data_IF_485315798937
#
_entry.id   IF_485315798937
#
_cell.length_a   1.000
_cell.length_b   1.000
_cell.length_c   1.000
_cell.angle_alpha   90.00
_cell.angle_beta   90.00
_cell.angle_gamma   90.00
#
_symmetry.space_group_name_H-M   'P 1'
#
loop_
_entity.id
_entity.type
_entity.pdbx_description
1 polymer ?
#
# COMPACT_ATOMS: atom_id res chain seq x y z
N UNK A 1 32.89 9.43 33.02
CA UNK A 1 31.38 9.04 32.38
C UNK A 1 30.75 10.47 31.53
N UNK A 2 30.82 10.23 30.25
CA UNK A 2 30.38 10.97 29.70
C UNK A 2 28.95 12.01 29.51
N UNK A 3 29.45 13.29 29.87
CA UNK A 3 28.31 14.20 29.66
C UNK A 3 27.78 14.55 27.98
N UNK A 4 26.69 14.05 28.34
CA UNK A 4 25.73 14.72 26.88
C UNK A 4 25.48 16.02 26.85
N UNK A 5 26.19 16.50 26.13
CA UNK A 5 26.10 18.43 25.84
C UNK A 5 25.35 18.12 24.46
N UNK A 6 23.44 18.32 25.18
CA UNK A 6 22.90 18.48 23.83
C UNK A 6 22.38 20.10 23.16
N UNK A 7 23.38 19.96 21.77
CA UNK A 7 23.35 21.38 20.61
C UNK A 7 21.76 21.47 20.40
N UNK A 8 21.38 22.60 20.98
CA UNK A 8 20.08 23.26 20.51
C UNK A 8 19.51 23.68 19.03
N UNK A 9 20.18 23.56 18.38
CA UNK A 9 19.53 23.84 16.67
C UNK A 9 19.58 23.20 15.71
N UNK A 10 18.68 22.20 16.29
CA UNK A 10 17.84 20.99 15.57
C UNK A 10 16.45 21.56 15.37
N UNK A 11 15.97 21.78 14.64
CA UNK A 11 14.08 22.13 14.17
C UNK A 11 13.78 21.03 14.95
N UNK A 12 12.26 21.28 15.15
CA UNK A 12 11.75 20.87 15.83
C UNK A 12 11.20 19.14 15.58
N UNK A 13 10.31 18.38 16.26
CA UNK A 13 9.87 16.84 15.82
C UNK A 13 9.37 17.14 14.03
N UNK A 14 9.68 16.29 13.74
CA UNK A 14 9.21 16.34 12.35
C UNK A 14 8.25 15.28 12.74
N UNK A 15 6.44 15.18 12.07
CA UNK A 15 5.54 14.06 11.95
C UNK A 15 5.82 13.29 11.13
N UNK A 16 6.05 12.02 10.99
CA UNK A 16 5.65 10.85 9.90
C UNK A 16 4.55 11.30 9.16
N UNK A 17 4.49 11.03 8.14
CA UNK A 17 3.35 11.12 7.04
C UNK A 17 2.85 9.65 7.17
N UNK A 18 3.33 8.73 7.32
CA UNK A 18 3.00 7.43 7.58
C UNK A 18 2.66 6.72 8.76
N UNK A 19 3.10 7.28 9.86
CA UNK A 19 2.35 6.74 11.22
C UNK A 19 1.72 7.66 11.84
N UNK A 20 2.48 9.20 11.77
CA UNK A 20 1.62 10.14 12.47
C UNK A 20 2.36 10.46 14.09
N UNK A 21 3.44 9.74 13.91
CA UNK A 21 4.90 9.59 15.30
C UNK A 21 5.43 10.74 15.07
N UNK A 22 6.11 11.68 16.77
CA UNK A 22 6.50 12.64 16.26
C UNK A 22 7.95 11.72 16.47
N UNK A 23 8.86 12.35 15.14
CA UNK A 23 10.29 12.05 15.24
C UNK A 23 11.30 12.95 15.54
N UNK A 24 12.29 12.94 15.93
CA UNK A 24 13.60 14.00 16.30
C UNK A 24 13.95 14.02 14.79
N UNK A 25 13.92 15.14 14.52
CA UNK A 25 14.89 15.99 13.13
C UNK A 25 15.91 15.29 12.27
N UNK A 26 16.93 14.60 13.23
CA UNK A 26 18.10 13.53 13.18
C UNK A 26 17.76 12.50 12.00
N UNK A 27 16.52 11.74 12.25
CA UNK A 27 16.27 10.78 11.67
C UNK A 27 15.59 11.05 10.27
N UNK A 28 16.66 10.67 9.36
CA UNK A 28 16.08 11.14 8.00
C UNK A 28 14.79 10.12 7.62
N UNK A 29 14.50 8.77 8.41
CA UNK A 29 13.93 7.50 8.16
C UNK A 29 12.83 7.14 9.15
N UNK A 30 11.85 6.64 9.07
CA UNK A 30 11.06 6.23 10.27
C UNK A 30 11.76 5.03 10.26
N UNK A 31 11.62 4.90 11.83
CA UNK A 31 11.87 3.34 11.84
C UNK A 31 10.25 2.34 12.06
N UNK A 32 9.45 3.28 11.88
CA UNK A 32 7.98 2.46 12.08
C UNK A 32 7.51 2.65 10.41
N UNK A 33 7.46 2.95 9.54
CA UNK A 33 6.93 3.35 8.43
C UNK A 33 8.56 2.97 7.00
N UNK A 34 9.27 3.25 7.43
CA UNK A 34 10.62 3.33 6.95
C UNK A 34 11.74 1.90 6.91
N UNK A 35 11.32 0.45 6.40
CA UNK A 35 12.05 -0.59 6.71
C UNK A 35 12.94 -0.59 5.66
N UNK A 36 13.99 0.11 5.06
CA UNK A 36 15.11 0.12 4.52
C UNK A 36 16.21 -0.16 4.81
N UNK A 37 16.40 -0.41 6.05
CA UNK A 37 17.72 -0.75 6.86
C UNK A 37 17.69 -1.98 7.70
N UNK A 38 16.91 -2.96 7.29
CA UNK A 38 16.52 -4.19 8.37
C UNK A 38 16.62 -5.20 7.52
N UNK A 39 17.39 -5.76 6.90
CA UNK A 39 17.36 -7.44 6.04
C UNK A 39 16.31 -8.74 7.01
N UNK A 40 15.34 -8.13 8.23
CA UNK A 40 14.21 -8.63 8.81
C UNK A 40 13.17 -8.27 8.49
N UNK A 41 12.36 -8.66 7.82
CA UNK A 41 10.72 -8.25 7.81
C UNK A 41 9.83 -9.02 8.67
N UNK A 42 8.62 -8.49 8.74
CA UNK A 42 8.00 -9.27 9.68
C UNK A 42 7.33 -10.57 8.60
N UNK A 43 7.41 -11.23 9.38
CA UNK A 43 6.11 -12.58 8.87
C UNK A 43 4.63 -12.37 8.37
N UNK A 44 4.39 -12.31 7.45
CA UNK A 44 2.75 -12.12 7.19
C UNK A 44 1.61 -12.83 7.68
N UNK A 45 2.02 -13.96 8.09
CA UNK A 45 1.42 -15.26 8.23
C UNK A 45 1.04 -14.72 10.29
N UNK A 46 2.15 -14.49 10.81
CA UNK A 46 2.71 -14.40 12.26
C UNK A 46 3.27 -13.43 13.04
N UNK A 47 3.69 -12.17 12.15
CA UNK A 47 4.48 -11.26 12.64
C UNK A 47 5.47 -11.45 13.06
N UNK A 48 6.20 -12.44 13.06
CA UNK A 48 7.31 -12.89 13.52
C UNK A 48 8.49 -12.61 12.36
N UNK A 49 9.92 -11.44 13.20
CA UNK A 49 10.73 -10.98 12.35
C UNK A 49 11.45 -12.13 11.73
N UNK A 50 11.32 -12.29 10.62
CA UNK A 50 12.21 -13.11 9.59
C UNK A 50 13.08 -12.38 9.11
N UNK A 51 14.40 -13.41 8.26
CA UNK A 51 15.21 -12.30 7.07
C UNK A 51 14.21 -11.97 5.64
N UNK A 52 15.10 -11.46 5.04
CA UNK A 52 14.18 -11.33 3.22
C UNK A 52 14.86 -12.31 2.72
N UNK A 53 15.55 -12.88 2.88
CA UNK A 53 16.30 -14.07 2.50
C UNK A 53 15.71 -15.77 2.69
N UNK A 54 15.02 -15.75 3.69
CA UNK A 54 13.74 -16.79 3.76
C UNK A 54 13.11 -16.88 3.16
N UNK A 55 12.99 -17.98 2.82
CA UNK A 55 12.06 -18.22 1.83
C UNK A 55 10.55 -19.05 2.51
N UNK A 56 11.17 -19.71 4.02
CA UNK A 56 9.85 -20.01 4.52
C UNK A 56 10.20 -19.67 6.47
N UNK A 57 8.73 -19.51 7.25
CA UNK A 57 9.25 -18.56 8.53
C UNK A 57 8.93 -19.69 9.17
N UNK A 58 11.02 -20.02 10.30
CA UNK A 58 10.49 -20.99 11.11
C UNK A 58 9.96 -20.92 12.36
N UNK A 59 8.86 -20.12 12.55
CA UNK A 59 8.26 -19.63 13.75
C UNK A 59 6.88 -20.66 13.05
N UNK A 60 5.98 -20.51 12.15
CA UNK A 60 4.88 -20.68 11.55
C UNK A 60 4.95 -21.62 10.48
N UNK A 61 5.97 -21.69 9.77
CA UNK A 61 6.73 -22.68 8.49
C UNK A 61 5.58 -22.23 7.14
N UNK A 62 5.25 -21.16 7.25
CA UNK A 62 4.59 -20.51 6.29
C UNK A 62 5.46 -19.92 5.22
N UNK A 63 5.60 -19.79 3.87
CA UNK A 63 6.01 -19.55 2.44
C UNK A 63 6.37 -17.91 2.54
N UNK A 64 7.29 -17.51 2.47
CA UNK A 64 7.33 -16.03 2.54
C UNK A 64 7.70 -15.46 0.99
N UNK A 65 6.64 -15.17 0.23
CA UNK A 65 6.18 -14.84 -1.16
C UNK A 65 6.78 -13.27 -1.24
N UNK A 66 8.10 -12.88 -1.17
CA UNK A 66 8.47 -11.37 -1.54
C UNK A 66 7.56 -10.68 -2.77
N UNK A 67 6.42 -11.23 -2.97
CA UNK A 67 5.80 -10.41 -3.79
C UNK A 67 4.90 -9.15 -3.47
N UNK A 68 5.07 -8.89 -2.50
CA UNK A 68 4.42 -8.05 -1.58
C UNK A 68 5.08 -6.70 -1.33
N UNK A 69 5.88 -6.27 -2.24
CA UNK A 69 6.49 -5.04 -2.62
C UNK A 69 5.08 -3.75 -1.48
N UNK A 70 4.94 -2.97 -0.81
CA UNK A 70 4.24 -2.08 -0.40
C UNK A 70 3.02 -1.46 -1.29
N UNK A 71 2.45 -2.57 -1.37
CA UNK A 71 0.90 -1.81 -1.83
C UNK A 71 0.26 -0.47 -1.17
N UNK A 72 0.54 0.67 -1.60
CA UNK A 72 -0.15 1.29 -0.57
C UNK A 72 -1.74 1.46 -0.52
N UNK A 73 -1.61 1.61 0.60
CA UNK A 73 -3.70 1.75 1.23
C UNK A 73 -4.42 2.80 0.52
N UNK A 74 -4.23 2.62 -1.08
CA UNK A 74 -4.68 3.61 -1.83
C UNK A 74 -6.15 3.41 -2.50
N UNK A 75 -7.90 3.38 -1.50
CA UNK A 75 -8.53 3.59 -2.35
C UNK A 75 -9.13 2.25 -3.25
N UNK A 76 -9.77 0.78 -2.65
CA UNK A 76 -10.53 0.05 -4.04
C UNK A 76 -11.18 0.63 -4.74
N UNK A 77 -10.82 1.40 -5.93
CA UNK A 77 -11.76 1.06 -6.81
C UNK A 77 -12.18 -0.37 -7.20
N UNK A 78 -13.31 -0.35 -6.48
CA UNK A 78 -13.92 -1.87 -6.51
C UNK A 78 -14.16 -2.30 -7.51
N UNK A 79 -13.95 -4.08 -7.73
CA UNK A 79 -14.40 -4.77 -8.90
C UNK A 79 -15.75 -4.30 -9.50
N UNK A 80 -16.92 -3.04 -8.82
CA UNK A 80 -18.01 -2.27 -9.83
C UNK A 80 -17.28 -1.39 -10.80
N UNK A 81 -16.29 -0.94 -10.86
CA UNK A 81 -15.67 0.20 -11.96
C UNK A 81 -15.94 -0.61 -13.11
N UNK A 82 -15.78 -1.58 -13.34
CA UNK A 82 -15.32 -2.66 -14.26
C UNK A 82 -16.92 -2.89 -15.03
N UNK A 83 -18.00 -3.66 -14.33
CA UNK A 83 -19.16 -3.73 -14.27
C UNK A 83 -20.37 -2.74 -14.47
N UNK A 84 -19.65 -1.28 -14.06
CA UNK A 84 -20.63 0.03 -14.68
C UNK A 84 -20.27 0.38 -16.18
N UNK A 85 -19.16 0.33 -16.20
CA UNK A 85 -18.37 0.31 -17.69
C UNK A 85 -19.32 -0.54 -18.82
N UNK A 86 -19.27 -1.70 -18.42
CA UNK A 86 -19.74 -2.84 -19.27
C UNK A 86 -21.63 -2.21 -19.29
N UNK A 87 -22.15 -2.02 -18.71
CA UNK A 87 -23.42 -2.15 -18.23
C UNK A 87 -23.91 -0.69 -19.19
N UNK A 88 -23.17 0.31 -19.12
CA UNK A 88 -23.29 1.96 -19.77
C UNK A 88 -22.97 1.30 -21.19
N UNK A 89 -21.87 0.94 -21.44
CA UNK A 89 -21.65 0.28 -22.99
C UNK A 89 -22.74 -1.00 -23.68
N UNK A 90 -23.21 -1.00 -23.06
CA UNK A 90 -23.78 -2.15 -23.41
C UNK A 90 -25.41 -1.63 -23.71
N UNK A 91 -26.08 -1.03 -22.60
CA UNK A 91 -27.42 0.01 -22.45
C UNK A 91 -27.10 1.31 -23.53
N UNK A 92 -26.39 1.28 -24.31
CA UNK A 92 -25.91 2.48 -25.63
C UNK A 92 -25.99 1.36 -26.75
N UNK A 93 -25.65 0.49 -26.74
CA UNK A 93 -25.26 -0.03 -28.04
C UNK A 93 -26.91 -1.22 -28.34
N UNK A 94 -27.57 -1.41 -27.12
CA UNK A 94 -28.99 -1.49 -27.62
C UNK A 94 -29.80 -0.17 -28.05
N UNK A 95 -29.55 0.90 -27.30
CA UNK A 95 -30.38 2.07 -27.83
C UNK A 95 -30.15 2.57 -29.12
N UNK A 96 -29.11 2.25 -29.54
CA UNK A 96 -28.68 2.37 -30.91
C UNK A 96 -29.67 1.10 -31.73
N UNK A 97 -29.64 0.00 -31.78
CA UNK A 97 -29.69 -0.68 -32.31
C UNK A 97 -31.33 -0.16 -32.32
N UNK A 98 -31.92 -0.54 -31.04
CA UNK A 98 -33.43 -0.05 -31.29
C UNK A 98 -34.00 1.06 -32.00
N UNK A 99 -33.06 2.04 -31.74
CA UNK A 99 -33.34 3.47 -32.75
C UNK A 99 -32.92 3.06 -34.33
N UNK A 100 -31.84 1.90 -34.51
CA UNK A 100 -32.44 2.02 -36.35
C UNK A 100 -32.91 1.48 -36.75
N UNK A 101 -33.62 -0.08 -35.87
CA UNK A 101 -34.81 -0.87 -36.02
C UNK A 101 -36.34 -0.01 -36.18
N UNK A 102 -36.76 1.53 -35.47
CA UNK A 102 -37.49 2.06 -35.41
C UNK A 102 -37.64 2.92 -37.04
N UNK A 103 -36.10 3.12 -37.26
CA UNK A 103 -36.52 4.22 -38.36
C UNK A 103 -36.29 2.98 -39.49
N UNK A 104 -36.31 1.89 -40.05
CA UNK A 104 -36.37 1.12 -40.78
C UNK A 104 -37.67 0.13 -41.08
N UNK A 105 -38.36 0.22 -40.15
CA UNK A 105 -40.12 0.38 -40.15
C UNK A 105 -40.93 1.27 -40.99
N UNK A 106 -40.88 1.57 -41.98
CA UNK A 106 -42.17 2.42 -42.85
C UNK A 106 -41.02 2.01 -44.73
#
# INVERSE_FOLDING_TARGET
MVNIEFDPDGEGPILCEGCGTELPAFLDHCPYCDDEDSDQLPCPECGAMIHEDSEQCPRCKAWVTMRQGRRPQGEGLGTGGRVVFYLLGSAAVLWIIYRVLQSGGR
#
